data_IF_354867784949
#
_entry.id   IF_354867784949
#
_cell.length_a   1.000
_cell.length_b   1.000
_cell.length_c   1.000
_cell.angle_alpha   90.00
_cell.angle_beta   90.00
_cell.angle_gamma   90.00
#
_symmetry.space_group_name_H-M   'P 1'
#
loop_
_entity.id
_entity.type
_entity.pdbx_description
1 polymer ?
#
# COMPACT_ATOMS: atom_id res chain seq x y z
N UNK A 1 -7.12 -6.11 -13.09
CA UNK A 1 -6.36 -6.12 -12.10
C UNK A 1 -6.83 -6.32 -10.86
N UNK A 2 -6.10 -7.21 -10.25
CA UNK A 2 -6.50 -7.31 -8.56
C UNK A 2 -5.66 -6.36 -7.83
N UNK A 3 -6.55 -6.06 -6.75
CA UNK A 3 -6.23 -4.98 -5.62
C UNK A 3 -6.33 -5.85 -3.88
N UNK A 4 -5.02 -5.53 -3.52
CA UNK A 4 -5.15 -6.40 -2.08
C UNK A 4 -4.32 -5.15 -1.29
N UNK A 5 -5.35 -5.21 -0.02
CA UNK A 5 -4.46 -3.90 1.60
C UNK A 5 -3.33 -5.21 2.52
N UNK A 6 -2.37 -4.48 2.12
CA UNK A 6 -1.20 -4.83 3.16
C UNK A 6 -0.35 -4.20 4.64
N UNK A 7 -0.09 -4.31 5.05
CA UNK A 7 0.87 -3.65 5.62
C UNK A 7 2.66 -3.29 4.94
N UNK A 8 2.64 -2.39 5.36
CA UNK A 8 3.79 -2.07 4.50
C UNK A 8 4.96 -2.33 5.59
N UNK A 9 5.69 -3.32 4.86
CA UNK A 9 6.84 -3.78 5.79
C UNK A 9 8.48 -2.88 5.82
N UNK A 10 8.41 -1.76 4.89
CA UNK A 10 9.69 -0.85 4.50
C UNK A 10 10.58 -0.51 5.93
N UNK A 11 9.45 0.56 7.04
CA UNK A 11 10.24 1.17 8.41
C UNK A 11 9.76 0.65 9.68
N UNK A 12 8.36 -0.22 9.47
CA UNK A 12 8.00 -0.37 10.55
C UNK A 12 7.14 0.10 11.51
N UNK A 13 6.82 1.41 10.72
CA UNK A 13 5.56 2.37 11.84
C UNK A 13 4.16 1.84 11.10
N UNK A 14 4.29 0.76 10.46
CA UNK A 14 2.33 0.13 10.58
C UNK A 14 1.44 1.03 9.35
N UNK A 15 2.07 1.56 8.33
CA UNK A 15 1.68 2.12 7.01
C UNK A 15 0.99 0.82 6.13
N UNK A 16 -0.79 1.30 5.77
CA UNK A 16 -1.29 0.46 4.89
C UNK A 16 -0.94 0.93 3.67
N UNK A 17 -0.81 0.62 2.55
CA UNK A 17 -0.91 0.14 1.21
C UNK A 17 -1.87 -0.96 0.74
N UNK A 18 -2.41 -0.17 -0.92
CA UNK A 18 -3.31 -0.90 -1.83
C UNK A 18 -2.04 -1.22 -2.82
N UNK A 19 -2.27 -2.86 -2.91
CA UNK A 19 -0.87 -2.91 -4.25
C UNK A 19 -2.11 -3.27 -5.38
N UNK A 20 -1.08 -2.76 -6.46
CA UNK A 20 -2.51 -3.32 -7.94
C UNK A 20 -1.26 -4.18 -8.88
N UNK A 21 -2.31 -5.27 -8.54
CA UNK A 21 -1.80 -6.63 -9.60
C UNK A 21 -2.36 -6.89 -10.48
N UNK A 22 -1.12 -6.89 -12.12
CA UNK A 22 -1.45 -7.60 -12.47
C UNK A 22 -0.55 -8.15 -13.83
N UNK A 23 -1.10 -9.68 -14.01
CA UNK A 23 -0.37 -10.30 -14.60
C UNK A 23 0.62 -11.21 -13.81
N UNK A 24 0.10 -11.26 -12.28
CA UNK A 24 0.85 -11.51 -10.90
C UNK A 24 2.09 -10.83 -10.95
N UNK A 25 2.39 -9.81 -11.20
CA UNK A 25 3.48 -8.28 -10.84
C UNK A 25 2.47 -7.50 -10.66
N UNK A 26 3.13 -6.53 -9.36
CA UNK A 26 2.71 -5.47 -8.90
C UNK A 26 3.36 -4.46 -9.40
N UNK A 27 1.94 -3.65 -10.16
CA UNK A 27 2.60 -2.46 -11.03
C UNK A 27 2.61 -1.15 -10.83
N UNK A 28 1.71 -1.12 -9.19
CA UNK A 28 1.80 0.26 -8.36
C UNK A 28 1.04 0.08 -7.01
N UNK A 29 1.71 0.86 -6.41
CA UNK A 29 1.55 0.87 -4.67
C UNK A 29 0.88 2.35 -4.93
N UNK A 30 -0.16 2.14 -3.78
CA UNK A 30 -1.33 3.45 -3.18
C UNK A 30 -1.44 3.70 -1.59
N UNK A 31 -1.22 4.62 -0.91
CA UNK A 31 -1.96 4.73 0.48
C UNK A 31 -3.21 4.59 0.79
N UNK A 32 -3.42 4.04 1.52
CA UNK A 32 -4.57 3.62 2.37
C UNK A 32 -5.18 4.99 3.27
N UNK A 33 -6.14 6.04 2.31
CA UNK A 33 -6.71 6.99 3.18
C UNK A 33 -7.13 6.92 4.22
N UNK A 34 -8.08 5.91 4.97
CA UNK A 34 -8.52 5.37 5.91
C UNK A 34 -7.55 5.18 6.99
N UNK A 35 -6.62 4.94 7.34
CA UNK A 35 -5.28 4.25 7.87
C UNK A 35 -4.98 5.51 8.55
N UNK A 36 -4.91 5.18 9.93
CA UNK A 36 -4.33 5.87 10.87
C UNK A 36 -2.92 6.68 11.21
N UNK A 37 -1.77 5.67 10.22
CA UNK A 37 -0.46 5.81 10.19
C UNK A 37 -0.28 6.64 9.58
N UNK A 38 -0.36 6.33 8.06
CA UNK A 38 -0.29 6.84 6.90
C UNK A 38 -1.02 8.13 6.14
N UNK A 39 -2.37 7.79 6.44
CA UNK A 39 -3.95 8.92 6.13
C UNK A 39 -3.55 8.63 4.28
N UNK A 40 -3.50 7.87 4.05
CA UNK A 40 -3.20 7.91 2.37
C UNK A 40 -2.01 8.56 2.09
N UNK A 41 -0.98 9.16 2.59
CA UNK A 41 0.37 9.44 1.84
C UNK A 41 1.16 7.92 2.11
N UNK A 42 2.33 7.95 1.61
CA UNK A 42 3.72 7.23 0.75
C UNK A 42 4.47 8.09 1.27
N UNK A 43 5.78 7.11 1.22
CA UNK A 43 7.33 7.77 1.73
C UNK A 43 7.81 8.64 0.52
N UNK A 44 7.16 8.70 -0.31
CA UNK A 44 7.81 8.62 -1.87
C UNK A 44 6.97 9.86 -2.46
#
# INVERSE_FOLDING_TARGET
MKEGKVICPYCGTGCQVTLHVENNVVRAATGVEDNPVNQGNLCL
#
